data_IF_601412025044
#
_entry.id   IF_601412025044
#
_cell.length_a   1.000
_cell.length_b   1.000
_cell.length_c   1.000
_cell.angle_alpha   90.00
_cell.angle_beta   90.00
_cell.angle_gamma   90.00
#
_symmetry.space_group_name_H-M   'P 1'
#
loop_
_entity.id
_entity.type
_entity.pdbx_description
1 polymer ?
#
# COMPACT_ATOMS: atom_id res chain seq x y z
N UNK A 1 7.69 -25.87 -5.32
CA UNK A 1 8.66 -24.76 -4.57
C UNK A 1 7.63 -23.53 -3.71
N UNK A 2 7.40 -23.39 -2.65
CA UNK A 2 7.01 -22.53 -2.18
C UNK A 2 7.72 -21.18 -2.15
N UNK A 3 7.17 -20.02 -2.81
CA UNK A 3 7.69 -18.88 -2.70
C UNK A 3 7.62 -18.79 -0.96
N UNK A 4 9.04 -18.08 -0.44
CA UNK A 4 8.85 -17.60 0.26
C UNK A 4 8.36 -16.30 0.92
N UNK A 5 7.75 -15.45 1.65
CA UNK A 5 7.89 -14.16 1.92
C UNK A 5 8.09 -14.17 2.95
N UNK A 6 9.08 -13.53 3.19
CA UNK A 6 10.18 -12.81 4.08
C UNK A 6 10.12 -11.57 4.74
N UNK A 7 10.38 -11.12 6.09
CA UNK A 7 10.34 -9.15 6.59
C UNK A 7 11.78 -9.12 5.94
N UNK A 8 11.69 -7.72 5.46
CA UNK A 8 12.83 -6.90 4.94
C UNK A 8 14.12 -7.24 6.17
N UNK A 9 15.14 -7.14 5.37
CA UNK A 9 16.41 -6.47 6.45
C UNK A 9 17.20 -5.69 5.17
N UNK A 10 18.32 -5.25 6.14
CA UNK A 10 19.07 -4.08 5.33
C UNK A 10 19.33 -4.52 4.19
N UNK A 11 19.45 -4.99 3.71
CA UNK A 11 19.62 -5.56 2.39
C UNK A 11 18.88 -5.17 1.38
N UNK A 12 17.76 -4.70 1.58
CA UNK A 12 16.50 -4.81 1.08
C UNK A 12 16.55 -2.77 0.71
N UNK A 13 17.42 -2.02 1.49
CA UNK A 13 16.54 -0.84 1.74
C UNK A 13 17.01 0.05 0.14
N UNK A 14 18.05 -0.18 -0.43
CA UNK A 14 18.33 0.81 -1.68
C UNK A 14 17.62 0.51 -2.47
N UNK A 15 17.00 -0.81 -2.36
CA UNK A 15 15.86 -1.90 -3.63
C UNK A 15 14.91 -1.21 -3.25
N UNK A 16 14.19 -0.67 -2.15
CA UNK A 16 12.66 -0.60 -1.55
C UNK A 16 12.47 1.02 -1.98
N UNK A 17 14.02 1.96 -1.14
CA UNK A 17 13.78 3.49 -1.62
C UNK A 17 13.76 3.78 -2.73
N UNK A 18 14.68 2.71 -4.08
CA UNK A 18 14.52 2.90 -5.74
C UNK A 18 12.90 2.98 -5.53
N UNK A 19 12.70 1.69 -5.45
CA UNK A 19 10.74 1.31 -6.21
C UNK A 19 9.89 2.03 -5.51
N UNK A 20 10.64 2.99 -4.10
CA UNK A 20 9.70 4.59 -3.91
C UNK A 20 9.55 5.37 -4.47
N UNK A 21 10.57 5.52 -4.99
CA UNK A 21 10.86 7.32 -6.02
C UNK A 21 10.20 7.00 -6.87
N UNK A 22 10.46 5.83 -7.72
CA UNK A 22 10.30 5.11 -9.25
C UNK A 22 8.38 5.23 -9.08
N UNK A 23 7.73 4.57 -8.33
CA UNK A 23 6.35 4.44 -8.28
C UNK A 23 5.61 5.12 -7.85
N UNK A 24 6.01 5.70 -6.40
CA UNK A 24 5.21 6.33 -5.54
C UNK A 24 5.65 7.83 -5.12
N UNK A 25 6.52 8.80 -6.20
CA UNK A 25 6.91 10.06 -6.08
C UNK A 25 7.88 10.25 -5.43
N UNK A 26 8.36 9.08 -4.19
CA UNK A 26 9.48 9.10 -3.38
C UNK A 26 8.53 9.41 -1.88
N UNK A 27 9.96 9.44 -0.94
CA UNK A 27 9.49 9.34 0.55
C UNK A 27 9.25 10.99 1.06
N UNK A 28 8.06 11.35 2.07
CA UNK A 28 7.47 10.54 2.69
C UNK A 28 6.71 9.75 2.10
N UNK A 29 5.64 8.81 2.65
CA UNK A 29 4.18 8.74 2.04
C UNK A 29 3.34 9.51 2.72
N UNK A 30 2.64 10.40 2.13
CA UNK A 30 1.65 10.98 2.94
C UNK A 30 -0.24 10.06 2.59
N UNK A 31 -0.43 9.41 3.39
CA UNK A 31 -2.05 9.13 3.31
C UNK A 31 -2.58 9.51 4.48
N UNK A 32 -4.26 9.95 4.55
CA UNK A 32 -4.95 10.93 5.15
C UNK A 32 -4.28 12.00 6.29
N UNK A 33 -3.70 12.64 5.44
CA UNK A 33 -2.81 13.42 6.09
C UNK A 33 -1.64 13.25 6.83
N UNK A 34 -1.31 12.29 7.15
CA UNK A 34 -0.47 11.00 7.72
C UNK A 34 0.85 11.00 7.11
N UNK A 35 2.21 11.32 7.43
CA UNK A 35 3.73 11.40 6.72
C UNK A 35 4.02 10.24 7.10
N UNK A 36 4.28 9.25 6.52
CA UNK A 36 5.34 7.37 6.83
C UNK A 36 6.34 7.39 6.03
N UNK A 37 7.54 7.26 6.95
CA UNK A 37 8.29 7.19 6.36
C UNK A 37 9.08 5.44 6.28
N UNK A 38 8.57 4.57 5.37
CA UNK A 38 8.66 3.16 5.07
C UNK A 38 9.61 2.57 5.77
N UNK A 39 11.35 3.29 5.78
CA UNK A 39 12.36 2.66 6.73
C UNK A 39 11.88 2.02 8.40
N UNK A 40 10.55 2.96 8.19
CA UNK A 40 10.31 2.69 9.83
C UNK A 40 8.99 1.39 9.84
N UNK A 41 8.83 1.25 8.80
CA UNK A 41 7.75 0.20 8.85
C UNK A 41 7.65 -1.35 8.69
N UNK A 42 6.89 -2.03 9.26
CA UNK A 42 6.76 -3.87 8.68
C UNK A 42 6.40 -3.64 7.57
N UNK A 43 7.73 -4.39 6.54
CA UNK A 43 8.09 -4.97 5.83
C UNK A 43 7.62 -6.12 5.07
N UNK A 44 6.59 -6.87 4.30
CA UNK A 44 7.16 -8.20 3.92
C UNK A 44 8.29 -8.29 2.37
N UNK A 45 8.49 -8.73 1.64
CA UNK A 45 8.88 -9.25 0.60
C UNK A 45 8.19 -10.57 -0.24
N UNK A 46 8.25 -10.61 -1.33
CA UNK A 46 7.79 -12.21 -1.92
C UNK A 46 9.23 -12.36 -2.71
N UNK A 47 9.80 -13.69 -2.81
CA UNK A 47 10.56 -14.17 -3.25
C UNK A 47 11.65 -13.46 -3.01
N UNK A 48 12.61 -13.33 -4.38
CA UNK A 48 13.61 -12.72 -4.45
C UNK A 48 13.82 -10.84 -4.95
N UNK A 49 12.50 -10.35 -4.19
CA UNK A 49 11.81 -9.11 -4.76
C UNK A 49 11.06 -8.44 -5.55
N UNK A 50 10.55 -10.19 -5.48
CA UNK A 50 9.53 -10.08 -6.78
C UNK A 50 8.28 -9.50 -6.24
N UNK A 51 7.70 -8.90 -5.18
CA UNK A 51 7.26 -7.92 -4.32
C UNK A 51 6.93 -7.44 -3.23
N UNK A 52 6.44 -6.53 -2.95
CA UNK A 52 6.77 -5.73 -1.22
C UNK A 52 5.37 -5.60 -0.85
N UNK A 53 4.99 -6.22 0.34
CA UNK A 53 4.22 -4.86 1.31
C UNK A 53 4.55 -4.27 2.35
N UNK A 54 3.77 -3.09 2.44
CA UNK A 54 4.48 -1.99 3.83
C UNK A 54 2.87 -2.05 3.99
N UNK A 55 3.25 -2.23 5.44
CA UNK A 55 2.43 -1.76 6.27
C UNK A 55 2.41 -0.86 8.21
N UNK A 56 1.09 -0.68 8.65
CA UNK A 56 1.51 -0.63 10.29
C UNK A 56 1.29 -1.71 10.89
N UNK A 57 1.26 -2.10 12.01
CA UNK A 57 0.95 -3.01 12.56
C UNK A 57 0.23 -2.04 14.29
N UNK A 58 1.07 -1.05 14.51
CA UNK A 58 0.85 -0.36 15.52
C UNK A 58 -0.42 0.69 15.92
N UNK A 59 -1.08 0.90 14.83
CA UNK A 59 -2.27 1.77 14.57
C UNK A 59 -3.48 0.59 14.27
N UNK A 60 -5.01 1.46 14.96
CA UNK A 60 -6.09 0.53 15.05
C UNK A 60 -7.37 1.49 13.98
N UNK A 61 -7.36 0.46 13.15
CA UNK A 61 -6.65 -0.47 12.41
C UNK A 61 -5.87 -0.34 11.92
N UNK A 62 -4.98 -1.57 11.60
CA UNK A 62 -3.86 -1.81 10.81
C UNK A 62 -4.05 -1.39 9.85
N UNK A 63 -2.68 -0.66 8.65
CA UNK A 63 -3.43 -0.23 7.31
C UNK A 63 -2.09 -0.54 6.51
N UNK A 64 -2.36 -0.98 5.28
CA UNK A 64 -1.55 -1.75 4.05
C UNK A 64 -1.36 -0.48 3.36
N UNK A 65 -0.11 -0.02 3.75
CA UNK A 65 0.61 1.22 3.02
C UNK A 65 1.10 1.20 1.80
N UNK A 66 1.43 0.19 1.00
CA UNK A 66 2.18 0.03 -0.04
C UNK A 66 1.56 -1.34 -0.59
N UNK A 67 1.72 -2.14 -1.59
CA UNK A 67 1.49 -2.68 -2.11
C UNK A 67 1.73 -2.62 -3.63
N UNK A 68 3.30 -3.51 -4.06
CA UNK A 68 3.59 -4.01 -5.09
C UNK A 68 3.74 -5.33 -5.78
N UNK A 69 3.80 -5.57 -6.92
CA UNK A 69 4.11 -6.72 -7.49
C UNK A 69 4.75 -6.62 -8.89
N UNK A 70 5.74 -7.52 -9.24
CA UNK A 70 6.43 -7.21 -10.99
C UNK A 70 5.97 -8.17 -11.73
N UNK A 71 5.04 -8.78 -11.42
CA UNK A 71 4.45 -9.65 -12.30
C UNK A 71 3.10 -9.58 -12.19
N UNK A 72 2.17 -8.92 -12.30
CA UNK A 72 0.98 -8.72 -12.12
C UNK A 72 0.26 -10.44 -12.91
N UNK A 73 -1.05 -10.77 -12.14
CA UNK A 73 -1.13 -12.03 -12.51
C UNK A 73 -0.60 -13.06 -11.79
N UNK A 74 0.52 -12.93 -11.23
CA UNK A 74 1.25 -14.15 -10.49
C UNK A 74 0.62 -14.42 -9.32
N UNK A 75 -0.11 -13.73 -8.28
CA UNK A 75 -0.72 -14.14 -7.57
C UNK A 75 0.15 -13.88 -6.43
N UNK A 76 1.30 -13.04 -6.84
CA UNK A 76 2.02 -12.13 -5.86
C UNK A 76 1.39 -11.49 -4.19
N UNK A 77 0.65 -10.50 -5.21
CA UNK A 77 -0.18 -9.74 -3.83
C UNK A 77 -1.41 -10.02 -3.43
N UNK A 78 -1.91 -11.34 -3.90
CA UNK A 78 -3.36 -12.04 -3.13
C UNK A 78 -2.02 -12.73 -1.71
N UNK A 79 -0.87 -13.02 -2.17
CA UNK A 79 0.01 -14.08 -1.11
C UNK A 79 0.50 -13.19 0.13
N UNK A 80 1.08 -11.70 -0.80
CA UNK A 80 1.54 -10.35 0.22
C UNK A 80 -0.04 -10.39 0.96
N UNK A 81 -0.76 -10.08 0.44
CA UNK A 81 -2.10 -9.65 1.57
C UNK A 81 -2.80 -10.67 2.55
N UNK A 82 -2.53 -11.93 2.31
CA UNK A 82 -2.91 -12.96 2.96
C UNK A 82 -1.48 -13.20 4.14
N UNK A 83 -0.22 -12.83 4.33
CA UNK A 83 0.68 -12.70 5.27
C UNK A 83 0.47 -11.33 5.86
N UNK A 84 0.00 -10.51 5.59
CA UNK A 84 -0.35 -9.38 6.39
C UNK A 84 -1.22 -9.34 7.02
N UNK A 85 -2.44 -10.15 6.65
CA UNK A 85 -3.67 -10.21 7.71
C UNK A 85 -3.44 -11.56 8.69
N UNK A 86 -2.20 -12.49 8.17
CA UNK A 86 -1.84 -13.42 9.70
C UNK A 86 -1.07 -12.21 10.34
N UNK A 87 0.07 -11.14 10.22
CA UNK A 87 0.53 -10.37 11.01
C UNK A 87 -0.52 -9.61 11.58
N UNK A 88 -1.26 -9.28 11.26
CA UNK A 88 -2.48 -8.40 12.04
C UNK A 88 -2.87 -9.63 13.04
N UNK A 89 -3.63 -10.18 12.60
CA UNK A 89 -4.31 -11.30 13.45
C UNK A 89 -3.31 -11.98 14.79
N UNK A 90 -2.42 -11.95 14.54
CA UNK A 90 -1.42 -12.43 15.65
C UNK A 90 -1.42 -11.21 16.77
N UNK A 91 -1.58 -10.06 16.25
CA UNK A 91 -1.67 -8.76 17.43
C UNK A 91 -3.08 -8.23 17.53
N UNK A 92 -4.22 -9.69 17.01
CA UNK A 92 -5.65 -9.30 17.91
C UNK A 92 -6.23 -8.08 16.89
N UNK A 93 -6.01 -7.79 15.52
CA UNK A 93 -6.65 -7.48 15.29
C UNK A 93 -7.98 -7.83 14.43
N UNK A 94 -8.79 -6.70 14.05
CA UNK A 94 -9.89 -7.88 13.46
C UNK A 94 -10.48 -6.68 11.82
N UNK A 95 -9.44 -6.10 11.12
CA UNK A 95 -9.61 -5.48 10.09
C UNK A 95 -8.76 -4.95 10.00
N UNK A 96 -8.61 -4.91 8.04
CA UNK A 96 -7.13 -4.41 7.82
C UNK A 96 -7.66 -3.16 6.79
N UNK A 97 -6.94 -2.15 7.20
CA UNK A 97 -7.22 -1.12 6.40
C UNK A 97 -6.70 -0.39 4.86
N UNK A 98 -7.43 0.10 3.81
CA UNK A 98 -5.84 0.43 2.54
C UNK A 98 -6.77 1.31 2.05
N UNK A 99 -5.88 2.34 1.60
CA UNK A 99 -6.18 3.80 0.83
C UNK A 99 -5.74 3.65 0.15
N UNK A 100 -6.38 3.83 -1.16
CA UNK A 100 -6.19 3.90 -3.20
C UNK A 100 -6.98 5.53 -3.14
N UNK A 101 -6.46 5.89 -4.28
CA UNK A 101 -6.56 7.00 -4.80
C UNK A 101 -7.84 6.97 -5.93
N UNK A 102 -8.34 7.85 -6.33
CA UNK A 102 -9.73 7.97 -7.54
C UNK A 102 -9.04 7.34 -8.92
N UNK A 103 -8.07 7.81 -8.95
CA UNK A 103 -7.46 7.23 -10.05
C UNK A 103 -7.47 5.79 -10.61
N UNK A 104 -6.80 5.15 -9.38
CA UNK A 104 -6.46 3.67 -9.79
C UNK A 104 -7.21 2.77 -9.25
N UNK A 105 -7.95 2.64 -10.56
CA UNK A 105 -8.99 1.44 -10.89
C UNK A 105 -8.99 0.35 -10.75
N UNK A 106 -7.42 -0.06 -11.44
CA UNK A 106 -6.81 -1.14 -11.17
C UNK A 106 -6.91 -1.96 -9.40
N UNK A 107 -6.36 -1.04 -8.59
CA UNK A 107 -6.14 -1.03 -7.46
C UNK A 107 -7.51 -1.25 -6.59
N UNK A 108 -8.51 -0.46 -7.27
CA UNK A 108 -10.18 -0.73 -6.66
C UNK A 108 -10.72 -2.08 -7.05
N UNK A 109 -10.20 -2.21 -8.28
CA UNK A 109 -11.40 -3.27 -8.32
C UNK A 109 -10.02 -4.48 -7.68
N UNK A 110 -9.09 -4.72 -7.55
CA UNK A 110 -8.08 -5.46 -6.95
C UNK A 110 -8.59 -5.66 -5.76
N UNK A 111 -8.37 -4.62 -4.86
CA UNK A 111 -8.97 -4.91 -3.41
C UNK A 111 -10.25 -5.72 -3.18
N UNK A 112 -11.44 -4.74 -4.38
CA UNK A 112 -12.72 -5.07 -3.78
C UNK A 112 -12.98 -6.75 -4.03
N UNK A 113 -12.23 -7.30 -5.35
CA UNK A 113 -11.80 -8.98 -5.54
C UNK A 113 -11.82 -9.39 -4.71
N UNK A 114 -10.79 -8.98 -3.57
CA UNK A 114 -10.60 -9.77 -2.12
C UNK A 114 -11.20 -9.58 -0.76
N UNK A 115 -12.21 -8.77 -1.36
CA UNK A 115 -13.38 -8.87 -0.14
C UNK A 115 -13.09 -7.34 0.81
N UNK A 116 -12.26 -6.49 0.33
CA UNK A 116 -12.11 -5.60 0.63
C UNK A 116 -13.71 -4.69 0.72
N UNK A 117 -14.23 -3.61 1.27
CA UNK A 117 -15.54 -2.68 1.01
C UNK A 117 -14.82 -0.96 0.98
N UNK A 118 -15.33 -0.35 0.25
CA UNK A 118 -15.37 0.95 0.47
C UNK A 118 -16.23 1.26 2.09
N UNK A 119 -15.46 2.21 2.73
CA UNK A 119 -15.34 2.63 3.62
C UNK A 119 -15.43 4.18 3.76
N UNK A 120 -14.69 4.98 2.98
CA UNK A 120 -14.86 6.16 3.14
C UNK A 120 -13.81 7.02 1.93
N UNK A 121 -14.49 8.10 1.86
CA UNK A 121 -14.00 8.84 0.89
C UNK A 121 -13.52 11.10 1.09
N UNK A 122 -12.02 10.66 1.60
CA UNK A 122 -11.69 12.19 1.17
C UNK A 122 -12.02 13.03 0.04
N UNK A 123 -12.30 13.66 -0.12
CA UNK A 123 -12.43 14.49 -1.35
C UNK A 123 -11.07 15.99 -1.20
N UNK A 124 -10.54 15.54 -2.27
CA UNK A 124 -9.36 16.66 -2.04
C UNK A 124 -8.02 16.04 -1.43
N UNK A 125 -8.01 14.87 -0.58
CA UNK A 125 -6.87 14.74 0.05
C UNK A 125 -5.75 14.53 -0.59
N UNK A 126 -5.98 14.06 -2.17
CA UNK A 126 -4.20 14.29 -2.76
C UNK A 126 -3.75 15.85 -3.03
N UNK A 127 -4.98 16.46 -3.06
CA UNK A 127 -4.24 17.68 -3.43
C UNK A 127 -3.42 18.09 -2.42
N UNK A 128 -4.47 18.37 -1.15
CA UNK A 128 -3.54 18.69 -0.11
C UNK A 128 -2.41 18.07 0.35
N UNK A 129 -2.32 16.76 -0.13
CA UNK A 129 -0.63 16.18 0.06
C UNK A 129 0.34 16.63 -0.84
N UNK A 130 -0.62 17.22 -1.78
CA UNK A 130 0.39 17.94 -2.90
C UNK A 130 1.41 19.00 -2.48
N UNK A 131 0.64 19.78 -1.66
CA UNK A 131 1.10 20.91 -1.27
C UNK A 131 2.20 20.72 -0.60
N UNK A 132 2.30 19.58 0.34
CA UNK A 132 3.35 19.45 1.53
C UNK A 132 4.34 18.22 0.74
N UNK A 133 4.18 17.60 -0.60
CA UNK A 133 4.64 16.89 -1.62
C UNK A 133 4.29 17.08 -2.68
N UNK A 134 5.41 18.24 -3.60
CA UNK A 134 4.98 18.73 -4.78
C UNK A 134 5.30 17.58 -5.96
N UNK A 135 5.99 16.45 -5.34
CA UNK A 135 6.38 15.47 -6.66
C UNK A 135 5.20 14.61 -7.07
N UNK A 136 3.49 14.43 -6.19
CA UNK A 136 2.69 13.91 -6.49
C UNK A 136 1.99 14.78 -8.18
N UNK A 137 2.25 13.75 -8.83
CA UNK A 137 1.61 14.25 -10.08
C UNK A 137 0.28 14.86 -9.95
N UNK A 138 -0.20 15.90 -10.84
CA UNK A 138 -1.61 16.37 -11.39
C UNK A 138 -2.33 15.33 -11.83
N UNK A 139 -2.01 14.60 -13.02
CA UNK A 139 -2.79 13.10 -13.67
C UNK A 139 -2.35 12.11 -12.77
N UNK A 140 -3.05 11.02 -12.76
CA UNK A 140 -2.64 9.71 -12.85
C UNK A 140 -2.74 8.87 -13.80
N UNK A 141 -3.29 7.67 -13.28
CA UNK A 141 -3.56 6.47 -13.99
C UNK A 141 -4.56 6.79 -14.67
N UNK A 142 -4.78 6.01 -15.70
CA UNK A 142 -6.16 6.39 -16.78
C UNK A 142 -6.43 7.27 -17.52
N UNK A 143 -5.47 8.70 -17.44
CA UNK A 143 -5.98 9.91 -17.83
C UNK A 143 -6.88 10.63 -16.93
N UNK A 144 -7.02 10.10 -15.86
CA UNK A 144 -7.66 10.76 -14.47
C UNK A 144 -6.53 11.38 -13.74
N UNK A 145 -7.43 12.83 -13.41
CA UNK A 145 -6.99 14.11 -12.62
C UNK A 145 -6.93 13.14 -11.20
N UNK A 146 -5.61 13.49 -10.04
CA UNK A 146 -5.27 13.10 -8.89
C UNK A 146 -5.51 14.02 -8.12
N UNK A 147 -7.30 13.54 -7.39
CA UNK A 147 -7.28 14.27 -6.27
C UNK A 147 -7.80 13.48 -5.39
N UNK A 148 -8.56 12.82 -4.75
CA UNK A 148 -9.12 12.42 -3.87
C UNK A 148 -8.68 10.38 -2.80
N UNK A 149 -9.29 10.61 -2.34
CA UNK A 149 -8.75 9.13 -1.14
C UNK A 149 -9.80 8.71 -0.93
N UNK A 150 -9.38 7.00 -1.37
CA UNK A 150 -10.50 6.14 -0.85
C UNK A 150 -10.63 5.24 0.16
N UNK A 151 -11.09 4.57 1.22
CA UNK A 151 -10.68 3.94 1.94
C UNK A 151 -11.20 2.65 1.56
N UNK A 152 -10.89 1.60 2.13
CA UNK A 152 -11.29 0.26 1.70
C UNK A 152 -10.97 -0.63 2.85
N UNK A 153 -11.62 -1.51 3.39
CA UNK A 153 -11.84 -1.95 4.79
C UNK A 153 -11.73 -3.64 4.79
N UNK A 154 -10.65 -4.40 5.09
CA UNK A 154 -11.30 -6.09 5.22
C UNK A 154 -11.56 -6.27 6.40
N UNK A 155 -12.50 -7.08 6.89
CA UNK A 155 -12.89 -7.87 7.67
C UNK A 155 -11.89 -9.12 7.75
N UNK A 156 -11.51 -9.08 9.13
CA UNK A 156 -10.36 -10.32 9.44
C UNK A 156 -10.45 -11.26 10.53
#
# INVERSE_FOLDING_TARGET
MTTAIRWKDETDAQWLEALIRDQWAGEPLIVHGTEYRLADCPTLIYGDREGVAVFTLDSEPPELLLLHALRPGAGIGSALIAAVVSAAKERGHGRLLVTTTNDNLAALRFYQRRGFRMHGLRVGAVDDARVRKPSIPLEGFNGIRLHDEIDLVLEI
#
